data_IF_052139210746
#
_entry.id   IF_052139210746
#
_cell.length_a   1.000
_cell.length_b   1.000
_cell.length_c   1.000
_cell.angle_alpha   90.00
_cell.angle_beta   90.00
_cell.angle_gamma   90.00
#
_symmetry.space_group_name_H-M   'P 1'
#
loop_
_entity.id
_entity.type
_entity.pdbx_description
1 polymer ?
#
# COMPACT_ATOMS: atom_id res chain seq x y z
N UNK A 1 -9.08 6.52 -27.76
CA UNK A 1 -9.99 6.31 -26.49
C UNK A 1 -9.25 6.52 -25.03
N UNK A 2 -9.52 7.85 -24.49
CA UNK A 2 -8.92 8.39 -23.81
C UNK A 2 -9.77 8.39 -22.22
N UNK A 3 -9.35 7.69 -21.52
CA UNK A 3 -9.61 7.61 -20.28
C UNK A 3 -9.06 8.24 -19.16
N UNK A 4 -10.53 9.12 -18.22
CA UNK A 4 -10.28 9.58 -17.36
C UNK A 4 -9.94 9.01 -15.77
N UNK A 5 -9.21 9.23 -14.85
CA UNK A 5 -8.67 8.74 -14.02
C UNK A 5 -7.90 10.11 -12.76
N UNK A 6 -8.82 9.65 -11.76
CA UNK A 6 -8.26 10.26 -10.19
C UNK A 6 -7.19 9.78 -9.68
N UNK A 7 -6.17 10.49 -9.09
CA UNK A 7 -5.34 10.58 -8.60
C UNK A 7 -5.19 11.49 -7.31
N UNK A 8 -4.34 10.66 -6.13
CA UNK A 8 -3.64 11.68 -5.22
C UNK A 8 -1.89 11.92 -5.68
N UNK A 9 -2.16 13.26 -5.41
CA UNK A 9 -0.47 13.53 -5.97
C UNK A 9 0.52 13.29 -4.61
N UNK A 10 1.58 13.30 -4.70
CA UNK A 10 2.58 13.11 -3.82
C UNK A 10 4.02 13.36 -3.78
N UNK A 11 4.31 14.59 -3.29
CA UNK A 11 6.00 15.09 -3.63
C UNK A 11 6.94 14.03 -2.79
N UNK A 12 7.67 13.39 -3.47
CA UNK A 12 8.85 12.63 -2.83
C UNK A 12 10.32 13.56 -2.69
N UNK A 13 10.96 13.58 -1.83
CA UNK A 13 12.18 14.45 -1.36
C UNK A 13 13.01 12.93 -1.68
N UNK A 14 13.96 13.06 -2.79
CA UNK A 14 15.57 11.80 -2.23
C UNK A 14 16.27 12.46 -1.05
N UNK A 15 17.45 11.75 -1.50
CA UNK A 15 18.96 12.31 -0.38
C UNK A 15 19.58 12.80 -0.97
N UNK A 16 19.43 13.77 -2.37
CA UNK A 16 20.37 14.41 -3.18
C UNK A 16 19.65 15.88 -3.16
N UNK A 17 17.89 15.58 -2.54
CA UNK A 17 17.11 17.08 -2.45
C UNK A 17 16.38 17.32 -3.96
N UNK A 18 16.43 16.27 -4.57
CA UNK A 18 15.62 16.71 -5.86
C UNK A 18 14.16 16.19 -5.57
N UNK A 19 13.45 16.73 -5.91
CA UNK A 19 11.61 16.53 -5.77
C UNK A 19 10.95 16.06 -7.07
N UNK A 20 10.25 14.50 -6.64
CA UNK A 20 9.63 14.21 -7.67
C UNK A 20 8.20 13.45 -7.82
N UNK A 21 7.14 13.84 -8.42
CA UNK A 21 5.90 13.81 -8.18
C UNK A 21 5.71 12.45 -8.33
N UNK A 22 4.82 11.85 -7.13
CA UNK A 22 4.00 10.29 -7.19
C UNK A 22 2.75 10.17 -7.35
N UNK A 23 2.48 10.09 -8.42
CA UNK A 23 0.45 9.84 -8.75
C UNK A 23 0.36 8.67 -7.54
N UNK A 24 -1.01 8.71 -6.46
CA UNK A 24 -1.83 7.77 -6.24
C UNK A 24 -2.64 7.37 -6.95
N UNK A 25 -2.99 6.17 -7.65
CA UNK A 25 -4.29 6.37 -8.47
C UNK A 25 -5.42 5.90 -7.89
N UNK A 26 -6.53 6.65 -7.60
CA UNK A 26 -7.87 6.28 -7.13
C UNK A 26 -8.74 5.08 -7.27
N UNK A 27 -8.47 3.86 -7.03
CA UNK A 27 -9.35 2.48 -7.02
C UNK A 27 -10.28 2.22 -6.77
N UNK A 28 -11.72 1.58 -7.25
CA UNK A 28 -12.73 1.14 -6.56
C UNK A 28 -12.41 -0.23 -5.76
N UNK A 29 -11.52 -0.92 -6.23
CA UNK A 29 -11.40 -2.41 -5.11
C UNK A 29 -9.68 -2.37 -5.52
N UNK A 30 -9.62 -2.82 -4.00
CA UNK A 30 -7.88 -3.43 -4.34
C UNK A 30 -7.71 -5.09 -4.33
N UNK A 31 -6.70 -5.30 -4.81
CA UNK A 31 -6.20 -7.02 -4.82
C UNK A 31 -5.84 -7.32 -3.56
N UNK A 32 -6.33 -7.94 -2.94
CA UNK A 32 -5.89 -8.60 -1.35
C UNK A 32 -5.18 -10.12 -1.37
N UNK A 33 -4.48 -10.26 -2.54
CA UNK A 33 -4.24 -11.52 -2.60
C UNK A 33 -2.59 -11.69 -1.67
N UNK A 34 -1.86 -10.63 -1.89
CA UNK A 34 0.01 -10.72 -0.95
C UNK A 34 0.39 -9.21 -1.41
N UNK A 35 1.02 -8.45 -0.11
CA UNK A 35 1.48 -7.38 -0.54
C UNK A 35 3.24 -7.69 0.26
N UNK A 36 4.31 -7.48 -0.89
CA UNK A 36 5.42 -7.52 -0.05
C UNK A 36 5.50 -8.77 0.34
N UNK A 37 5.50 -9.41 -0.86
CA UNK A 37 5.47 -11.26 -0.10
C UNK A 37 4.53 -11.74 0.93
N UNK A 38 3.99 -11.03 1.18
CA UNK A 38 3.29 -11.69 2.53
C UNK A 38 2.11 -11.40 2.14
N UNK A 39 1.26 -13.31 1.70
CA UNK A 39 0.00 -13.81 1.23
C UNK A 39 -0.80 -13.52 2.42
N UNK A 40 -2.02 -12.47 1.72
CA UNK A 40 -3.05 -12.21 2.79
C UNK A 40 -3.75 -13.79 3.08
N UNK A 41 -4.13 -14.41 4.62
CA UNK A 41 -5.10 -14.76 5.07
C UNK A 41 -6.51 -14.23 4.42
N UNK A 42 -7.14 -15.79 4.68
CA UNK A 42 -9.13 -15.39 4.44
C UNK A 42 -9.35 -14.32 5.98
N UNK A 43 -8.62 -13.97 7.17
CA UNK A 43 -8.96 -13.55 8.05
C UNK A 43 -8.37 -12.28 7.47
N UNK A 44 -6.90 -12.40 6.80
CA UNK A 44 -6.60 -10.90 6.62
C UNK A 44 -7.19 -9.85 5.96
N UNK A 45 -7.79 -10.75 4.99
CA UNK A 45 -8.72 -10.42 3.62
C UNK A 45 -10.10 -9.94 4.53
N UNK A 46 -10.50 -10.65 4.93
CA UNK A 46 -11.53 -10.32 5.86
C UNK A 46 -11.62 -8.77 7.10
N UNK A 47 -10.50 -8.70 7.22
CA UNK A 47 -10.39 -7.68 8.32
C UNK A 47 -9.90 -6.36 7.37
N UNK A 48 -9.03 -6.85 6.48
CA UNK A 48 -8.63 -5.41 5.31
C UNK A 48 -10.02 -4.72 4.68
N UNK A 49 -10.87 -5.96 4.43
CA UNK A 49 -12.76 -5.27 3.66
C UNK A 49 -13.53 -4.50 4.56
N UNK A 50 -13.81 -4.81 6.33
CA UNK A 50 -14.43 -4.60 7.07
C UNK A 50 -13.81 -3.35 8.16
N UNK A 51 -12.50 -3.22 8.09
CA UNK A 51 -11.97 -2.41 8.78
C UNK A 51 -10.90 -1.22 8.12
N UNK A 52 -10.52 -1.45 6.78
CA UNK A 52 -9.72 -1.46 5.88
C UNK A 52 -7.42 -1.26 6.90
N UNK A 53 -7.61 -2.24 7.87
CA UNK A 53 -6.56 -2.99 8.58
C UNK A 53 -6.57 -3.93 8.38
N UNK A 54 -5.32 -4.48 8.60
CA UNK A 54 -4.98 -5.90 8.63
C UNK A 54 -5.63 -6.22 10.25
N UNK A 55 -5.27 -5.86 11.24
CA UNK A 55 -5.37 -5.81 12.39
C UNK A 55 -4.17 -6.30 13.80
N UNK A 56 -3.11 -6.90 12.97
CA UNK A 56 -1.67 -7.64 13.54
C UNK A 56 -0.59 -6.99 12.74
N UNK A 57 0.45 -6.94 13.24
CA UNK A 57 1.71 -7.04 13.07
C UNK A 57 2.19 -7.92 12.11
N UNK A 58 3.15 -7.58 10.64
CA UNK A 58 3.65 -8.26 9.97
C UNK A 58 4.59 -8.07 9.97
N UNK A 59 5.58 -9.19 9.47
CA UNK A 59 7.07 -9.33 8.66
C UNK A 59 6.81 -9.31 7.29
N UNK A 60 7.47 -8.00 6.91
CA UNK A 60 7.70 -7.69 5.49
C UNK A 60 8.88 -7.61 5.43
N UNK A 61 9.03 -8.13 3.76
CA UNK A 61 10.39 -8.00 3.11
C UNK A 61 10.49 -6.83 2.68
N UNK A 62 11.52 -6.04 2.76
CA UNK A 62 11.96 -5.13 1.79
C UNK A 62 12.83 -5.72 0.52
N UNK A 63 12.16 -4.84 -0.65
CA UNK A 63 12.98 -5.96 -1.41
C UNK A 63 14.27 -5.29 -2.16
N UNK A 64 14.41 -4.13 -1.72
CA UNK A 64 15.64 -3.11 -2.07
C UNK A 64 17.22 -4.16 -1.60
N UNK A 65 16.70 -4.19 0.08
CA UNK A 65 17.36 -4.41 0.98
C UNK A 65 17.54 -5.94 1.30
N UNK A 66 16.30 -6.43 1.46
CA UNK A 66 15.98 -8.10 2.07
C UNK A 66 15.83 -7.64 3.11
N UNK A 67 15.89 -7.00 4.00
CA UNK A 67 15.42 -6.41 5.34
C UNK A 67 14.24 -7.18 5.72
N UNK A 68 14.08 -7.72 6.88
CA UNK A 68 12.72 -8.00 7.71
C UNK A 68 12.18 -7.13 8.40
N UNK A 69 11.21 -6.18 8.30
CA UNK A 69 10.45 -4.96 8.73
C UNK A 69 9.05 -5.61 9.53
N UNK A 70 9.11 -5.07 10.81
CA UNK A 70 7.51 -6.01 11.70
C UNK A 70 7.12 -4.67 11.16
N UNK A 71 5.81 -4.78 10.58
CA UNK A 71 4.53 -3.75 9.91
C UNK A 71 3.48 -3.88 9.90
N UNK A 72 2.44 -2.74 10.38
CA UNK A 72 1.26 -2.67 10.21
C UNK A 72 0.59 -2.56 9.10
N UNK A 73 -0.04 -2.94 8.18
CA UNK A 73 -0.84 -3.05 6.78
C UNK A 73 -2.08 -2.60 6.93
N UNK A 74 -2.45 -1.56 5.91
CA UNK A 74 -3.51 -0.57 6.09
C UNK A 74 -4.00 0.06 4.79
N UNK A 75 -5.12 0.01 3.93
CA UNK A 75 -5.70 0.55 2.95
C UNK A 75 -6.04 1.71 3.36
N UNK A 76 -5.03 2.69 2.76
CA UNK A 76 -5.38 4.14 2.31
C UNK A 76 -6.88 4.47 2.09
N UNK A 77 -7.68 4.96 2.69
CA UNK A 77 -8.97 5.74 2.25
C UNK A 77 -9.59 6.16 1.33
N UNK A 78 -8.46 7.12 0.98
CA UNK A 78 -8.51 7.54 -0.31
C UNK A 78 -8.25 7.15 -1.50
N UNK A 79 -7.02 6.64 -1.70
CA UNK A 79 -6.70 6.01 -3.08
C UNK A 79 -6.83 4.60 -2.63
N UNK A 80 -7.54 3.64 -2.02
CA UNK A 80 -7.61 2.44 -1.85
C UNK A 80 -5.90 1.56 -2.08
N UNK A 81 -5.19 2.23 -2.16
CA UNK A 81 -3.52 1.53 -1.82
C UNK A 81 -3.31 0.58 -0.51
N UNK A 82 -2.67 -0.45 -0.68
CA UNK A 82 -2.18 -0.83 0.84
C UNK A 82 -1.01 -0.27 1.10
N UNK A 83 -0.80 0.14 2.43
CA UNK A 83 0.16 0.70 3.49
C UNK A 83 0.73 0.16 4.15
N UNK A 84 2.21 0.22 4.12
CA UNK A 84 2.72 -0.17 5.35
C UNK A 84 3.72 0.84 6.69
N UNK A 85 3.06 0.78 7.66
CA UNK A 85 3.80 1.52 8.77
C UNK A 85 4.66 0.88 9.61
#
# INVERSE_FOLDING_TARGET
>A
ESFELDARLSFKKDGEGNISLVPHFIRKEQKLDEYKEHKFSDNDRKNLRETGNLGRVVDIVDRETGEIIPSYISIDRKTNEITDI
#
